data_IF_825422997378
#
_entry.id   IF_825422997378
#
_cell.length_a   1.000
_cell.length_b   1.000
_cell.length_c   1.000
_cell.angle_alpha   90.00
_cell.angle_beta   90.00
_cell.angle_gamma   90.00
#
_symmetry.space_group_name_H-M   'P 1'
#
loop_
_entity.id
_entity.type
_entity.pdbx_description
1 polymer ?
#
# COMPACT_ATOMS: atom_id res chain seq x y z
N UNK A 1 9.07 -0.61 9.13
CA UNK A 1 8.93 -1.14 7.79
C UNK A 1 8.96 0.07 6.71
N UNK A 2 10.86 -0.06 6.07
CA UNK A 2 10.47 1.46 5.21
C UNK A 2 9.56 1.49 4.28
N UNK A 3 9.56 3.00 3.98
CA UNK A 3 8.30 2.84 3.22
C UNK A 3 8.90 3.79 1.97
N UNK A 4 7.78 4.07 0.68
CA UNK A 4 8.37 4.21 -0.30
C UNK A 4 6.63 5.45 -0.54
N UNK A 5 6.93 6.36 -0.66
CA UNK A 5 5.90 7.64 -1.18
C UNK A 5 5.60 8.11 -2.17
N UNK A 6 4.94 7.30 -3.16
CA UNK A 6 3.74 7.40 -4.38
C UNK A 6 2.76 8.09 -4.14
N UNK A 7 2.51 9.70 -4.34
CA UNK A 7 1.89 10.51 -4.87
C UNK A 7 0.80 10.27 -3.20
N UNK A 8 1.85 10.55 -2.09
CA UNK A 8 1.56 10.32 -0.50
C UNK A 8 0.78 9.28 0.06
N UNK A 9 1.00 7.99 -1.14
CA UNK A 9 0.47 6.30 -0.31
C UNK A 9 1.85 5.92 0.08
N UNK A 10 2.08 5.60 1.43
CA UNK A 10 3.30 4.77 1.56
C UNK A 10 3.29 3.25 0.99
N UNK A 11 3.84 3.07 -0.11
CA UNK A 11 4.40 1.58 -0.55
C UNK A 11 5.59 1.31 0.44
N UNK A 12 4.87 -0.04 0.54
CA UNK A 12 6.04 -1.15 1.12
C UNK A 12 7.26 -1.22 0.42
N UNK A 13 8.66 -0.88 0.76
CA UNK A 13 9.77 -1.33 0.01
C UNK A 13 10.28 -2.78 0.20
N UNK A 14 9.12 -4.11 0.52
CA UNK A 14 9.71 -4.97 1.00
C UNK A 14 9.35 -6.06 -0.30
N UNK A 15 10.83 -6.67 -0.73
CA UNK A 15 10.58 -7.81 -1.51
C UNK A 15 9.25 -8.50 -1.11
N UNK A 16 9.17 -9.20 -2.46
CA UNK A 16 8.09 -11.08 -2.44
C UNK A 16 8.49 -11.49 -1.21
N UNK A 17 9.58 -12.22 -1.49
CA UNK A 17 9.91 -13.03 -0.28
C UNK A 17 9.73 -12.74 1.07
N UNK A 18 9.96 -11.01 1.45
CA UNK A 18 9.73 -10.60 2.68
C UNK A 18 8.56 -10.63 3.28
N UNK A 19 7.44 -9.79 2.10
CA UNK A 19 6.69 -9.93 2.38
C UNK A 19 5.49 -10.88 2.59
N UNK A 20 5.69 -12.39 2.21
CA UNK A 20 5.20 -13.28 2.57
C UNK A 20 5.35 -13.86 3.82
N UNK A 21 6.42 -13.73 4.27
CA UNK A 21 7.33 -14.32 5.52
C UNK A 21 6.50 -13.18 6.35
N UNK A 22 6.62 -11.80 6.39
CA UNK A 22 5.38 -11.04 7.17
C UNK A 22 3.79 -11.76 7.37
N UNK A 23 3.27 -12.18 5.81
CA UNK A 23 2.41 -12.15 6.16
C UNK A 23 2.02 -13.34 6.82
N UNK A 24 2.85 -14.60 6.50
CA UNK A 24 2.82 -15.98 7.28
C UNK A 24 3.12 -16.04 8.96
N UNK A 25 3.87 -14.76 9.64
CA UNK A 25 3.93 -14.14 10.21
C UNK A 25 2.54 -13.95 11.24
N UNK A 26 1.80 -12.95 10.58
CA UNK A 26 0.87 -12.65 10.96
C UNK A 26 -0.35 -13.53 10.69
N UNK A 27 -0.60 -14.71 10.66
CA UNK A 27 -1.68 -15.46 10.26
C UNK A 27 -1.13 -16.60 11.98
N UNK A 28 -0.10 -16.20 12.47
CA UNK A 28 0.53 -17.06 14.27
C UNK A 28 -0.23 -16.03 14.80
N UNK A 29 -0.26 -14.35 14.74
CA UNK A 29 -0.64 -13.32 15.92
C UNK A 29 -1.53 -13.73 16.45
N UNK A 30 -2.14 -13.68 17.32
CA UNK A 30 -3.43 -13.60 17.88
C UNK A 30 -3.23 -12.15 18.20
N UNK A 31 -4.70 -11.60 17.26
CA UNK A 31 -4.81 -10.06 17.05
C UNK A 31 -6.49 -9.75 17.43
N UNK A 32 -6.74 -8.80 18.07
CA UNK A 32 -8.35 -8.70 18.59
C UNK A 32 -8.61 -7.59 16.90
N UNK A 33 -7.83 -7.42 16.39
CA UNK A 33 -8.46 -6.97 14.86
C UNK A 33 -7.77 -8.00 13.63
N UNK A 34 -8.46 -7.74 12.73
CA UNK A 34 -7.86 -8.66 11.61
C UNK A 34 -6.97 -7.42 10.30
N UNK A 35 -5.93 -7.47 9.87
CA UNK A 35 -4.83 -7.18 9.55
C UNK A 35 -5.22 -6.75 7.87
N UNK A 36 -5.29 -5.33 7.81
CA UNK A 36 -5.44 -5.05 5.92
C UNK A 36 -4.61 -5.00 5.38
N UNK A 37 -4.77 -5.39 4.06
CA UNK A 37 -3.48 -5.59 3.57
C UNK A 37 -3.61 -5.19 2.13
N UNK A 38 -3.46 -4.28 0.94
CA UNK A 38 -3.82 -3.79 0.17
C UNK A 38 -2.68 -3.96 -0.76
N UNK A 39 -2.96 -4.71 -2.17
CA UNK A 39 -1.98 -4.16 -3.74
C UNK A 39 -2.57 -3.25 -4.21
N UNK A 40 -1.86 -2.31 -4.04
CA UNK A 40 -1.97 -1.15 -4.62
C UNK A 40 -1.69 -0.60 -6.07
N UNK A 41 -2.52 -0.96 -6.77
CA UNK A 41 -1.90 -0.35 -8.38
C UNK A 41 -2.45 1.20 -8.57
N UNK A 42 -1.27 1.71 -9.88
CA UNK A 42 -1.63 2.57 -10.43
C UNK A 42 -3.19 3.58 -10.31
N UNK A 43 -4.14 2.81 -10.67
CA UNK A 43 -5.88 2.76 -10.44
C UNK A 43 -5.68 3.44 -9.07
N UNK A 44 -5.86 2.92 -8.26
CA UNK A 44 -6.02 2.79 -6.29
C UNK A 44 -5.16 4.25 -6.14
N UNK A 45 -4.32 4.40 -6.44
CA UNK A 45 -3.45 5.50 -6.44
C UNK A 45 -4.26 6.56 -6.77
N UNK A 46 -4.17 7.09 -8.24
CA UNK A 46 -5.17 8.00 -8.73
C UNK A 46 -6.45 8.11 -7.79
N UNK A 47 -7.32 7.19 -7.78
CA UNK A 47 -8.61 7.24 -6.99
C UNK A 47 -8.36 8.05 -5.59
N UNK A 48 -7.21 7.29 -4.81
CA UNK A 48 -7.32 8.25 -3.98
C UNK A 48 -6.62 9.76 -3.79
N UNK A 49 -6.15 10.22 -5.23
CA UNK A 49 -5.30 11.37 -5.61
C UNK A 49 -6.72 12.99 -5.23
N UNK A 50 -7.53 12.10 -5.65
CA UNK A 50 -8.60 13.70 -6.05
C UNK A 50 -9.79 13.86 -5.05
N UNK A 51 -9.71 15.26 -5.31
CA UNK A 51 -10.56 16.01 -4.19
C UNK A 51 -11.91 15.80 -3.67
N UNK A 52 -12.26 14.77 -4.26
CA UNK A 52 -13.88 14.55 -3.58
C UNK A 52 -13.79 14.27 -2.67
N UNK A 53 -15.11 14.20 -2.24
CA UNK A 53 -15.20 13.34 -0.35
C UNK A 53 -15.48 12.30 -0.50
N UNK A 54 -15.57 11.29 -1.36
CA UNK A 54 -15.40 9.88 -1.75
C UNK A 54 -14.40 9.38 -2.01
N UNK A 55 -12.88 9.89 -2.36
CA UNK A 55 -11.76 9.62 -2.41
C UNK A 55 -11.05 10.29 -1.56
N UNK A 56 -11.33 11.13 -0.67
CA UNK A 56 -10.63 11.49 0.47
C UNK A 56 -10.88 10.54 1.33
N UNK A 57 -12.28 9.68 1.53
CA UNK A 57 -12.42 8.94 2.52
C UNK A 57 -11.80 7.42 2.26
N UNK A 58 -12.03 7.19 0.38
CA UNK A 58 -11.02 6.33 0.04
C UNK A 58 -9.37 6.33 0.31
N UNK A 59 -8.53 7.47 0.18
CA UNK A 59 -7.46 7.77 0.95
C UNK A 59 -7.18 7.58 2.52
N UNK A 60 -8.43 7.91 3.22
CA UNK A 60 -8.37 7.53 4.78
C UNK A 60 -8.35 6.29 4.92
N UNK A 61 -8.81 5.36 3.95
CA UNK A 61 -9.43 3.55 4.38
C UNK A 61 -7.78 3.32 3.66
N UNK A 62 -7.25 3.56 2.83
CA UNK A 62 -6.21 3.26 2.09
C UNK A 62 -4.78 3.30 3.28
N UNK A 63 -4.91 4.39 3.77
CA UNK A 63 -3.67 4.59 4.85
C UNK A 63 -4.04 4.24 6.07
N UNK A 64 -5.39 3.35 6.33
CA UNK A 64 -5.33 2.64 7.78
C UNK A 64 -4.84 1.19 7.76
N UNK A 65 -4.15 0.75 6.50
CA UNK A 65 -3.58 -0.78 5.94
C UNK A 65 -2.56 -1.17 6.78
N UNK A 66 -2.35 -2.19 6.90
CA UNK A 66 -0.93 -2.82 7.69
C UNK A 66 0.05 -2.97 6.54
N UNK A 67 -0.34 -3.18 5.38
CA UNK A 67 0.79 -3.35 4.30
C UNK A 67 -0.19 -2.75 3.11
N UNK A 68 0.84 -1.76 2.46
CA UNK A 68 0.41 -1.34 1.06
C UNK A 68 1.63 -2.14 0.04
N UNK A 69 1.50 -3.29 -0.52
CA UNK A 69 2.27 -3.41 -1.58
C UNK A 69 1.99 -3.06 -3.02
N UNK A 70 3.26 -3.12 -3.33
CA UNK A 70 3.11 -2.34 -4.77
C UNK A 70 1.99 -3.85 -5.99
N UNK A 71 0.97 -3.13 -6.86
CA UNK A 71 1.12 -4.04 -7.75
C UNK A 71 0.84 -3.66 -9.61
N UNK A 72 1.50 -4.19 -10.08
CA UNK A 72 1.95 -3.88 -11.64
C UNK A 72 2.79 -3.53 -11.83
N UNK A 73 3.39 -3.68 -12.43
CA UNK A 73 4.64 -2.60 -13.05
C UNK A 73 4.37 -1.14 -13.04
N UNK A 74 3.62 -0.54 -13.60
CA UNK A 74 3.15 1.33 -13.36
C UNK A 74 3.20 1.80 -11.79
N UNK A 75 3.74 1.32 -10.97
CA UNK A 75 3.96 1.77 -9.74
C UNK A 75 5.49 2.16 -9.73
N UNK A 76 6.20 0.60 -9.98
CA UNK A 76 7.77 0.78 -9.92
C UNK A 76 8.25 1.33 -11.36
N UNK A 77 7.80 1.68 -12.38
CA UNK A 77 8.10 2.48 -13.08
C UNK A 77 7.93 4.26 -12.58
N UNK A 78 6.38 4.56 -11.86
CA UNK A 78 5.91 5.93 -11.51
C UNK A 78 7.11 5.86 -10.20
N UNK A 79 7.10 5.36 -9.32
CA UNK A 79 8.22 5.15 -8.13
C UNK A 79 9.65 6.26 -9.07
N UNK A 80 10.33 5.21 -9.90
CA UNK A 80 11.38 5.73 -10.31
C UNK A 80 11.42 7.46 -10.71
N UNK A 81 9.89 7.46 -11.89
CA UNK A 81 9.96 8.30 -12.80
C UNK A 81 9.99 10.13 -11.27
N UNK A 82 8.96 9.47 -10.51
CA UNK A 82 9.17 10.51 -9.44
C UNK A 82 9.78 10.86 -8.13
N UNK A 83 11.28 10.23 -8.37
CA UNK A 83 11.51 9.19 -7.39
C UNK A 83 11.38 9.31 -6.02
N UNK A 84 10.17 8.71 -5.85
CA UNK A 84 9.24 8.55 -5.13
C UNK A 84 10.13 7.27 -4.95
#
# INVERSE_FOLDING_TARGET
>A
MDHQLIKGIPFSTLEYKKAISLLKGWLHEKQEKPRFVVTANPEIVMSAKESTAKSKQFKKMLLSADLITADGIGVIIGSKILKG
#
